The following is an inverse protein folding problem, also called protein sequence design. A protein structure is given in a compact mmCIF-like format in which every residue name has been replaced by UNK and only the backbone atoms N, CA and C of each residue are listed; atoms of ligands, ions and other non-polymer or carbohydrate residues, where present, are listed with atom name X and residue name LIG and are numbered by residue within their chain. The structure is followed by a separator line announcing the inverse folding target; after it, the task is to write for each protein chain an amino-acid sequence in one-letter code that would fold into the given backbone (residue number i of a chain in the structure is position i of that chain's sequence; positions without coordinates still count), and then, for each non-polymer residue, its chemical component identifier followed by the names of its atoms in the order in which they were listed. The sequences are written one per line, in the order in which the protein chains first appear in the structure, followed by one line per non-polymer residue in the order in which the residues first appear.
data_IF_631263575145
#
_entry.id   IF_631263575145
#
_cell.length_a   1.000
_cell.length_b   1.000
_cell.length_c   1.000
_cell.angle_alpha   90.00
_cell.angle_beta   90.00
_cell.angle_gamma   90.00
#
_symmetry.space_group_name_H-M   'P 1'
#
loop_
_entity.id
_entity.type
_entity.pdbx_description
1 polymer ?
#
# COMPACT_ATOMS: atom_id res chain seq x y z
N UNK A 1 7.98 -0.72 11.50
CA UNK A 1 7.29 -0.57 9.92
C UNK A 1 5.72 -0.85 9.38
N UNK A 2 5.35 0.52 8.39
CA UNK A 2 3.69 0.45 8.79
C UNK A 2 3.34 1.27 6.92
N UNK A 3 3.01 -0.02 6.33
CA UNK A 3 3.25 0.60 4.96
C UNK A 3 1.74 1.28 4.51
N UNK A 4 0.60 0.65 5.44
CA UNK A 4 -0.79 1.50 5.20
C UNK A 4 -0.26 3.22 5.36
N UNK A 5 -0.24 3.48 6.61
CA UNK A 5 0.18 4.52 7.30
C UNK A 5 1.22 5.53 6.59
N UNK A 6 1.87 4.62 6.04
CA UNK A 6 2.81 5.86 5.26
C UNK A 6 2.55 5.83 3.98
N UNK A 7 1.63 4.86 3.16
CA UNK A 7 0.55 5.12 1.65
C UNK A 7 -0.51 6.38 2.08
N UNK A 8 -0.77 6.09 3.26
CA UNK A 8 -2.09 7.44 3.71
C UNK A 8 -1.33 9.01 3.89
N UNK A 9 -0.38 8.78 4.23
CA UNK A 9 1.00 9.85 4.76
C UNK A 9 0.82 10.70 3.43
N UNK A 10 1.94 9.95 2.37
CA UNK A 10 1.91 10.15 0.73
C UNK A 10 0.96 10.76 0.17
N UNK A 11 -0.29 10.13 0.28
CA UNK A 11 -1.39 10.55 -0.17
C UNK A 11 -2.47 11.86 -0.05
N UNK A 12 -2.39 12.36 1.13
CA UNK A 12 -2.20 14.10 1.78
C UNK A 12 -1.47 14.84 1.42
N UNK A 13 -0.60 14.23 1.16
CA UNK A 13 1.06 15.18 0.74
C UNK A 13 0.50 15.19 -1.12
N UNK A 14 -0.01 14.45 -1.81
CA UNK A 14 0.24 13.87 -2.85
C UNK A 14 -1.24 14.99 -3.69
N UNK A 15 -2.52 14.63 -2.60
CA UNK A 15 -3.63 15.54 -2.74
C UNK A 15 -3.27 16.94 -2.64
N UNK A 16 -2.62 17.75 -1.90
CA UNK A 16 -2.25 18.87 -1.41
C UNK A 16 -1.29 19.54 -2.22
N UNK A 17 -1.24 18.88 -3.12
CA UNK A 17 -0.19 18.75 -4.46
C UNK A 17 -0.57 18.78 -5.80
N UNK A 18 -1.89 18.34 -5.45
CA UNK A 18 -3.12 18.87 -6.55
C UNK A 18 -2.85 17.64 -7.53
N UNK A 19 -2.47 16.22 -7.41
CA UNK A 19 -2.39 15.18 -7.88
C UNK A 19 -4.06 14.63 -8.01
N UNK A 20 -4.60 13.88 -9.32
CA UNK A 20 -5.62 13.35 -9.54
C UNK A 20 -6.07 12.31 -9.20
N UNK A 21 -5.01 11.14 -8.88
CA UNK A 21 -4.93 9.92 -8.86
C UNK A 21 -3.55 9.30 -8.02
N UNK A 22 -3.31 8.08 -7.09
CA UNK A 22 -2.32 8.08 -6.82
C UNK A 22 -1.70 6.64 -7.35
N UNK A 23 -0.67 5.93 -7.16
CA UNK A 23 0.04 4.63 -7.83
C UNK A 23 0.33 4.35 -6.19
N UNK A 24 -0.06 3.29 -5.39
CA UNK A 24 0.43 2.52 -4.36
C UNK A 24 1.66 1.31 -4.70
N UNK A 25 2.65 2.00 -4.98
CA UNK A 25 3.70 0.78 -4.99
C UNK A 25 4.71 0.25 -4.59
N UNK A 26 5.19 -0.69 -4.23
CA UNK A 26 6.21 -1.88 -3.97
C UNK A 26 7.52 -1.27 -4.77
N UNK A 27 8.63 -0.60 -3.95
CA UNK A 27 9.81 -0.52 -4.52
C UNK A 27 10.50 -1.20 -5.37
N UNK A 28 10.12 -2.73 -4.71
CA UNK A 28 10.77 -3.48 -5.38
C UNK A 28 10.23 -4.66 -6.33
N UNK A 29 9.12 -4.03 -7.07
CA UNK A 29 8.26 -4.98 -8.04
C UNK A 29 8.36 -4.08 -9.20
N UNK A 30 9.20 -3.69 -10.22
CA UNK A 30 9.06 -2.97 -11.60
C UNK A 30 8.59 -3.72 -12.83
N UNK A 31 7.88 -2.49 -13.59
CA UNK A 31 7.20 -3.34 -14.37
C UNK A 31 7.77 -3.47 -15.42
N UNK A 32 7.69 -4.59 -16.06
CA UNK A 32 8.95 -5.18 -17.59
C UNK A 32 7.63 -5.09 -18.68
N UNK A 33 6.19 -4.79 -18.81
CA UNK A 33 5.70 -5.24 -19.67
C UNK A 33 4.82 -3.32 -20.10
N UNK A 34 5.23 -2.97 -20.69
CA UNK A 34 4.94 -1.21 -21.81
C UNK A 34 2.98 -1.00 -21.92
N UNK A 35 2.57 -2.11 -21.44
CA UNK A 35 1.10 -2.53 -22.08
C UNK A 35 0.38 -2.37 -20.27
N UNK A 36 1.22 -2.18 -19.54
CA UNK A 36 0.61 -2.21 -18.26
C UNK A 36 -0.06 -1.17 -18.18
N UNK A 37 -1.32 -0.61 -18.02
CA UNK A 37 -1.75 0.60 -17.51
C UNK A 37 -1.75 0.82 -16.52
N UNK A 38 -1.37 2.64 -16.35
CA UNK A 38 -1.33 3.37 -15.03
C UNK A 38 -1.95 4.07 -15.39
N UNK A 39 -3.03 4.37 -16.48
CA UNK A 39 -3.95 5.58 -16.41
C UNK A 39 -4.91 5.70 -15.62
N UNK A 40 -5.66 6.85 -15.49
CA UNK A 40 -6.58 7.49 -14.49
C UNK A 40 -7.68 6.76 -14.50
N UNK A 41 -7.78 6.01 -13.00
CA UNK A 41 -9.01 4.67 -12.50
C UNK A 41 -10.01 5.19 -12.70
N UNK A 42 -10.86 5.46 -13.39
CA UNK A 42 -12.08 6.31 -13.95
C UNK A 42 -12.96 5.51 -13.00
N UNK A 43 -13.03 4.22 -12.96
CA UNK A 43 -14.10 3.06 -12.96
C UNK A 43 -13.71 2.69 -11.57
N UNK A 44 -12.89 2.43 -10.65
CA UNK A 44 -12.78 2.00 -9.40
C UNK A 44 -11.34 1.53 -9.68
N UNK A 45 -11.05 1.49 -8.46
CA UNK A 45 -9.38 0.88 -8.21
C UNK A 45 -8.67 0.17 -9.24
N UNK A 46 -7.68 0.37 -9.89
CA UNK A 46 -7.23 -0.46 -10.50
C UNK A 46 -5.71 -1.09 -10.05
N UNK A 47 -5.97 -2.35 -10.09
CA UNK A 47 -4.85 -3.53 -9.71
C UNK A 47 -3.86 -3.74 -10.74
N UNK A 48 -2.72 -2.79 -10.85
CA UNK A 48 -1.86 -3.15 -11.99
C UNK A 48 -1.15 -4.97 -11.72
N UNK A 49 -0.79 -4.98 -10.50
CA UNK A 49 0.12 -6.06 -10.06
C UNK A 49 -1.23 -6.77 -9.79
N UNK A 50 -1.61 -7.65 -10.88
CA UNK A 50 -2.92 -8.56 -10.37
C UNK A 50 -2.27 -10.36 -10.40
N UNK A 51 -3.46 -10.86 -9.57
CA UNK A 51 -2.72 -12.21 -8.64
C UNK A 51 -1.70 -13.22 -10.16
N UNK A 52 -2.36 -12.90 -11.30
CA UNK A 52 -1.98 -13.75 -12.43
C UNK A 52 -1.13 -12.82 -12.96
N UNK A 53 -0.56 -12.05 -12.82
CA UNK A 53 0.58 -10.90 -13.10
C UNK A 53 1.94 -11.27 -12.16
N UNK A 54 1.53 -11.15 -10.56
CA UNK A 54 2.29 -11.03 -9.53
C UNK A 54 3.10 -12.50 -9.64
N UNK A 55 4.65 -12.51 -9.58
CA UNK A 55 5.35 -13.11 -9.19
C UNK A 55 5.33 -14.39 -8.07
N UNK A 56 3.95 -13.99 -6.86
CA UNK A 56 4.33 -14.54 -5.75
C UNK A 56 2.82 -14.94 -5.28
N UNK A 57 1.84 -13.60 -5.37
CA UNK A 57 0.77 -13.73 -4.52
C UNK A 57 -0.47 -14.05 -5.71
N UNK A 58 -1.23 -15.18 -5.57
CA UNK A 58 -1.99 -15.65 -6.90
C UNK A 58 -3.57 -15.69 -6.31
N UNK A 59 -3.66 -15.39 -4.86
CA UNK A 59 -5.19 -15.09 -4.28
C UNK A 59 -6.39 -14.44 -4.81
N UNK A 60 -7.04 -14.28 -5.29
CA UNK A 60 -8.33 -13.56 -6.09
C UNK A 60 -8.55 -12.49 -5.63
N UNK A 61 -8.63 -12.43 -4.13
CA UNK A 61 -8.32 -11.23 -3.13
C UNK A 61 -7.18 -10.27 -3.11
N UNK A 62 -6.24 -10.41 -3.49
CA UNK A 62 -4.59 -9.40 -3.41
C UNK A 62 -4.98 -8.61 -4.20
N UNK A 63 -4.84 -7.29 -3.68
CA UNK A 63 -4.38 -5.92 -3.99
C UNK A 63 -3.36 -5.29 -3.43
N UNK A 64 -1.79 -6.18 -3.07
CA UNK A 64 -0.95 -5.37 -2.84
C UNK A 64 0.02 -5.13 -3.98
N UNK A 65 1.55 -5.08 -3.89
CA UNK A 65 2.14 -4.54 -5.03
C UNK A 65 1.94 -3.38 -5.41
N UNK A 66 0.95 -3.00 -6.73
CA UNK A 66 0.84 -1.41 -7.45
C UNK A 66 -1.00 -1.63 -7.44
N UNK A 67 -1.14 -0.63 -6.73
CA UNK A 67 -2.70 -0.36 -6.94
C UNK A 67 -2.96 0.98 -7.19
N UNK A 68 -3.44 1.34 -7.80
CA UNK A 68 -3.91 2.94 -8.45
C UNK A 68 -5.58 3.04 -8.58
N UNK A 69 -5.64 4.81 -7.35
CA UNK A 69 -6.87 5.09 -6.89
C UNK A 69 -7.03 6.36 -7.49
N UNK A 70 -8.27 7.07 -7.97
CA UNK A 70 -8.53 8.39 -7.99
C UNK A 70 -8.36 8.66 -6.83
N UNK A 71 -8.35 10.03 -6.24
CA UNK A 71 -8.12 10.98 -5.02
C UNK A 71 -9.50 10.36 -4.37
N UNK A 72 -10.63 10.97 -5.06
CA UNK A 72 -11.92 10.55 -4.53
C UNK A 72 -12.27 9.34 -3.86
N UNK A 73 -11.91 8.32 -4.75
CA UNK A 73 -11.84 7.08 -4.48
C UNK A 73 -11.49 6.30 -3.30
N UNK A 74 -9.95 6.93 -2.92
CA UNK A 74 -9.12 6.55 -1.66
C UNK A 74 -9.95 7.81 -0.61
N UNK A 75 -10.24 8.74 -0.87
CA UNK A 75 -11.19 9.66 0.38
C UNK A 75 -12.30 8.92 1.12
N UNK A 76 -12.86 8.69 -0.09
CA UNK A 76 -14.16 7.07 0.22
C UNK A 76 -14.00 6.41 1.05
N UNK A 77 -13.34 5.50 0.58
CA UNK A 77 -12.56 4.41 1.60
C UNK A 77 -12.52 4.92 2.43
N UNK A 78 -11.87 6.14 3.28
CA UNK A 78 -11.10 6.80 4.53
C UNK A 78 -9.65 6.10 3.96
N UNK A 79 -9.01 6.02 3.33
CA UNK A 79 -7.62 5.09 3.18
C UNK A 79 -7.67 4.17 3.59
N UNK A 80 -6.14 3.66 3.47
CA UNK A 80 -6.06 2.40 4.65
C UNK A 80 -5.84 2.48 6.16
N UNK A 81 -6.49 0.71 6.65
CA UNK A 81 -6.01 1.35 8.26
C UNK A 81 -4.69 1.35 8.78
N UNK A 82 -4.82 2.22 9.94
CA UNK A 82 -3.32 2.61 10.83
C UNK A 82 -2.93 1.41 11.34
N UNK A 83 -3.23 0.37 11.16
CA UNK A 83 -3.46 -1.07 12.49
C UNK A 83 -2.37 -1.98 12.42
N UNK A 84 -1.71 -1.75 11.26
CA UNK A 84 -1.13 -2.92 10.89
C UNK A 84 0.40 -2.61 10.24
N UNK A 85 1.21 -2.60 11.33
CA UNK A 85 2.44 -2.69 12.39
C UNK A 85 3.36 -3.53 11.62
N UNK A 86 4.73 -4.12 11.05
CA UNK A 86 5.22 -5.06 10.44
C UNK A 86 4.68 -5.65 9.02
N UNK A 87 4.62 -6.95 8.59
CA UNK A 87 4.29 -7.33 7.15
C UNK A 87 3.11 -7.97 7.25
N UNK A 88 1.94 -8.12 6.62
CA UNK A 88 0.95 -8.52 5.87
C UNK A 88 -0.08 -7.85 6.54
N UNK A 89 -1.28 -8.10 5.38
CA UNK A 89 -2.55 -7.72 5.93
C UNK A 89 -3.23 -6.60 5.41
N UNK A 90 -2.71 -5.39 5.63
CA UNK A 90 -3.07 -3.96 5.28
C UNK A 90 -3.67 -4.14 4.15
N UNK A 91 -3.13 -4.96 3.33
CA UNK A 91 -3.96 -4.99 1.63
C UNK A 91 -5.21 -5.36 1.52
N UNK A 92 -4.97 -6.93 2.28
CA UNK A 92 -5.85 -7.73 2.49
C UNK A 92 -7.38 -6.78 3.33
N UNK A 93 -7.03 -6.21 3.94
CA UNK A 93 -8.21 -5.29 4.83
C UNK A 93 -8.80 -3.92 3.87
N UNK A 94 -7.73 -3.36 3.35
CA UNK A 94 -7.96 -2.71 2.09
C UNK A 94 -8.90 -2.77 0.58
N UNK A 95 -8.99 -4.44 1.13
CA UNK A 95 -9.58 -5.19 -0.24
C UNK A 95 -11.08 -5.08 0.31
N UNK A 96 -11.25 -5.14 1.99
CA UNK A 96 -12.48 -4.76 2.11
C UNK A 96 -13.17 -3.79 2.45
N UNK A 97 -12.15 -2.78 2.65
CA UNK A 97 -13.28 -1.19 2.35
C UNK A 97 -12.97 -1.55 1.17
N UNK A 98 -12.91 -1.41 -0.02
CA UNK A 98 -12.96 -1.73 -1.28
C UNK A 98 -14.53 -2.00 -1.66
N UNK A 99 -14.62 -3.53 -0.91
CA UNK A 99 -15.63 -4.16 -1.48
C UNK A 99 -17.05 -3.24 -0.60
N UNK A 100 -16.97 -3.41 1.09
CA UNK A 100 -17.94 -2.25 1.96
C UNK A 100 -18.77 -1.13 0.91
N UNK A 101 -17.78 -0.27 0.53
CA UNK A 101 -17.84 1.02 -0.54
C UNK A 101 -18.70 0.54 -1.56
N UNK A 102 -18.69 -0.90 -2.28
CA UNK A 102 -19.61 -1.52 -3.54
C UNK A 102 -18.52 -1.05 -4.80
N UNK A 103 -17.11 -0.74 -4.47
CA UNK A 103 -16.42 -0.56 -5.76
C UNK A 103 -16.14 -2.32 -6.48
N UNK A 104 -15.76 -1.97 -7.58
CA UNK A 104 -15.23 -2.70 -8.05
C UNK A 104 -13.55 -2.88 -8.37
N UNK A 105 -12.74 -4.03 -7.80
CA UNK A 105 -11.60 -3.72 -8.19
C UNK A 105 -11.23 -4.58 -9.51
N UNK A 106 -10.66 -3.15 -10.45
CA UNK A 106 -10.06 -3.45 -12.19
C UNK A 106 -9.03 -3.86 -12.27
N UNK A 107 -8.73 -4.67 -13.50
CA UNK A 107 -7.06 -5.77 -13.38
C UNK A 107 -7.33 -5.58 -14.85
N UNK A 108 -5.74 -5.51 -15.43
CA UNK A 108 -5.88 -6.26 -17.07
C UNK A 108 -6.56 -7.22 -17.52
N UNK A 109 -7.29 -7.27 -18.76
CA UNK A 109 -8.18 -8.39 -19.01
C UNK A 109 -6.53 -9.69 -19.77
N UNK A 110 -7.40 -10.27 -20.70
CA UNK A 110 -6.06 -11.70 -21.27
C UNK A 110 -5.32 -10.88 -22.17
N UNK A 111 -5.18 -9.67 -22.43
CA UNK A 111 -4.28 -8.49 -23.24
C UNK A 111 -2.77 -8.79 -22.64
N UNK A 112 -2.65 -8.61 -21.54
CA UNK A 112 -1.19 -9.20 -20.90
C UNK A 112 -0.59 -10.97 -21.00
N UNK A 113 0.32 -10.94 -21.84
CA UNK A 113 0.45 -12.18 -21.97
C UNK A 113 1.71 -13.07 -21.84
N UNK A 114 2.42 -11.93 -21.08
CA UNK A 114 4.13 -11.99 -20.26
C UNK A 114 3.40 -13.09 -18.59
N UNK A 115 2.45 -13.15 -18.62
CA UNK A 115 1.93 -14.09 -17.22
C UNK A 115 3.61 -13.58 -15.94
N UNK A 116 3.28 -14.24 -14.99
CA UNK A 116 4.51 -14.21 -14.05
C UNK A 116 5.49 -13.58 -14.67
N UNK A 117 6.49 -13.30 -15.53
CA UNK A 117 7.02 -12.31 -15.97
C UNK A 117 6.99 -11.16 -16.59
N UNK A 118 5.68 -10.76 -15.96
CA UNK A 118 4.84 -9.28 -15.99
C UNK A 118 5.88 -8.03 -15.33
N UNK A 119 6.80 -8.49 -14.39
CA UNK A 119 6.76 -7.62 -13.32
C UNK A 119 8.93 -8.64 -12.78
N UNK A 120 9.61 -7.60 -12.75
CA UNK A 120 10.74 -7.73 -12.42
C UNK A 120 10.47 -8.11 -10.32
N UNK A 121 10.53 -8.55 -9.72
CA UNK A 121 10.99 -8.79 -8.10
C UNK A 121 11.76 -8.38 -7.43
N UNK A 122 12.53 -7.80 -7.55
CA UNK A 122 13.92 -7.10 -6.55
C UNK A 122 13.82 -7.53 -5.06
N UNK A 123 13.44 -9.08 -4.62
CA UNK A 123 13.20 -9.29 -3.52
C UNK A 123 13.97 -10.71 -3.18
N UNK A 124 15.48 -10.40 -2.75
CA UNK A 124 16.15 -12.06 -2.33
C UNK A 124 15.66 -12.06 -1.56
N UNK A 125 16.46 -13.44 -0.70
CA UNK A 125 16.55 -13.68 0.47
C UNK A 125 17.08 -12.81 1.94
N UNK A 126 17.74 -12.10 0.95
CA UNK A 126 18.50 -11.01 2.32
C UNK A 126 17.71 -9.81 2.45
N UNK A 127 16.81 -9.46 1.92
CA UNK A 127 15.44 -8.38 2.13
C UNK A 127 14.44 -9.34 3.05
N UNK A 128 14.58 -9.60 4.35
CA UNK A 128 13.81 -10.41 5.60
C UNK A 128 12.66 -9.34 5.42
N UNK A 129 11.24 -10.30 5.99
CA UNK A 129 9.71 -9.64 5.95
C UNK A 129 9.73 -9.89 7.28
N UNK A 130 9.53 -8.62 8.14
CA UNK A 130 9.00 -8.56 9.64
C UNK A 130 7.41 -9.66 9.81
N UNK A 131 8.01 -10.80 9.99
CA UNK A 131 6.77 -11.48 10.17
C UNK A 131 6.81 -12.19 11.69
N UNK A 132 7.08 -11.31 12.89
CA UNK A 132 7.12 -11.21 14.36
C UNK A 132 5.31 -10.86 14.33
N UNK A 133 5.30 -11.40 15.56
CA UNK A 133 3.90 -11.82 15.34
C UNK A 133 3.66 -10.81 17.34
N UNK A 134 3.28 -9.84 17.85
CA UNK A 134 3.04 -10.33 19.40
C UNK A 134 1.80 -9.83 20.11
N UNK A 135 1.57 -10.31 21.09
CA UNK A 135 0.36 -10.37 21.99
C UNK A 135 -1.13 -9.66 21.30
N UNK A 136 -1.73 -10.25 21.02
CA UNK A 136 -3.06 -9.49 20.26
C UNK A 136 -3.02 -9.32 18.95
N UNK A 137 -1.71 -8.75 18.17
CA UNK A 137 -1.50 -8.46 17.34
C UNK A 137 -2.61 -9.09 15.65
N UNK A 138 -2.26 -10.63 15.81
CA UNK A 138 -3.12 -11.57 15.38
C UNK A 138 -4.66 -11.60 15.40
N UNK A 139 -4.72 -11.86 16.73
CA UNK A 139 -6.82 -11.19 16.35
C UNK A 139 -7.00 -10.18 15.66
N UNK A 140 -6.38 -8.40 16.02
CA UNK A 140 -6.57 -7.34 15.34
C UNK A 140 -6.53 -7.49 13.91
N UNK A 141 -5.49 -7.87 13.22
CA UNK A 141 -5.02 -8.37 11.26
C UNK A 141 -5.85 -8.96 11.04
N UNK A 142 -6.82 -9.77 11.77
CA UNK A 142 -8.28 -10.81 10.61
C UNK A 142 -9.85 -9.74 11.25
N UNK A 143 -9.63 -8.79 12.06
CA UNK A 143 -10.61 -7.87 12.84
C UNK A 143 -10.83 -7.03 11.51
N UNK A 144 -11.96 -6.56 11.11
CA UNK A 144 -12.15 -5.60 10.30
C UNK A 144 -11.98 -4.24 11.28
N UNK A 145 -11.12 -3.13 10.45
CA UNK A 145 -10.89 -1.78 10.98
C UNK A 145 -11.73 -1.03 10.08
N UNK A 146 -12.88 -0.72 11.15
CA UNK A 146 -13.98 0.56 11.11
C UNK A 146 -13.71 2.02 11.76
N UNK A 147 -12.51 1.68 12.20
CA UNK A 147 -12.21 3.30 13.45
C UNK A 147 -11.25 3.58 12.68
N UNK A 148 -9.95 3.04 12.10
CA UNK A 148 -8.83 4.22 11.94
C UNK A 148 -8.90 3.90 10.32
N UNK A 149 -8.25 5.26 10.06
CA UNK A 149 -7.44 5.74 8.23
C UNK A 149 -7.56 6.86 8.27
N UNK A 150 -7.41 7.32 7.18
CA UNK A 150 -6.92 8.64 6.54
C UNK A 150 -7.42 9.88 7.84
N UNK A 151 -8.38 10.02 8.13
CA UNK A 151 -9.26 10.59 8.79
C UNK A 151 -8.55 10.58 10.27
N UNK A 152 -7.86 9.49 10.87
CA UNK A 152 -7.65 9.36 12.14
C UNK A 152 -6.08 8.94 12.15
N UNK A 153 -5.16 9.27 10.85
CA UNK A 153 -3.88 9.33 10.63
C UNK A 153 -3.38 10.57 11.65
N UNK A 154 -1.80 9.93 12.49
CA UNK A 154 -1.62 11.11 13.31
C UNK A 154 0.25 10.73 12.82
N UNK A 155 0.65 12.13 12.15
CA UNK A 155 2.16 11.65 11.70
C UNK A 155 2.70 13.01 11.85
N UNK A 156 3.92 13.26 11.74
CA UNK A 156 5.14 14.58 11.64
C UNK A 156 5.84 14.43 10.30
N UNK A 157 5.83 15.03 9.19
CA UNK A 157 6.98 15.36 8.32
C UNK A 157 8.29 15.57 8.99
N UNK A 158 8.73 15.08 9.24
CA UNK A 158 10.68 15.45 9.84
C UNK A 158 11.33 16.04 8.84
N UNK A 159 11.15 15.78 7.75
CA UNK A 159 12.32 16.40 6.75
C UNK A 159 11.56 16.28 5.09
N UNK A 160 11.82 16.49 4.34
CA UNK A 160 11.27 16.62 2.62
C UNK A 160 12.69 17.26 1.95
N UNK A 161 13.03 15.94 0.61
CA UNK A 161 14.59 16.22 0.27
C UNK A 161 13.92 15.86 -0.93
N UNK A 162 14.12 17.00 -2.20
CA UNK A 162 14.43 16.68 -3.49
C UNK A 162 15.77 15.63 -3.67
N UNK A 163 15.91 14.74 -4.40
CA UNK A 163 16.56 13.94 -4.59
C UNK A 163 16.98 13.75 -6.42
N UNK A 164 17.88 13.93 -7.08
CA UNK A 164 17.91 13.17 -8.51
C UNK A 164 18.63 11.91 -8.80
N UNK A 165 18.53 10.96 -9.54
CA UNK A 165 18.46 9.48 -9.69
C UNK A 165 18.93 9.30 -11.30
N UNK A 166 20.15 10.02 -11.98
CA UNK A 166 20.45 9.68 -13.43
C UNK A 166 19.49 10.83 -14.22
N UNK A 167 19.47 11.87 -12.86
CA UNK A 167 18.46 13.10 -13.80
C UNK A 167 17.05 13.05 -13.58
N UNK A 168 16.60 11.82 -13.41
CA UNK A 168 14.89 12.03 -12.67
C UNK A 168 15.03 12.29 -11.11
N UNK A 169 13.94 13.16 -11.45
CA UNK A 169 13.71 13.57 -10.03
C UNK A 169 12.54 12.86 -9.11
N UNK A 170 12.78 12.94 -8.02
CA UNK A 170 12.04 12.24 -6.63
C UNK A 170 12.21 13.27 -5.10
N UNK A 171 11.42 12.84 -4.80
CA UNK A 171 11.05 13.43 -3.28
C UNK A 171 11.04 12.50 -2.09
N UNK A 172 11.96 12.60 -1.28
CA UNK A 172 11.66 11.86 -0.52
C UNK A 172 11.34 12.58 0.79
N UNK A 173 10.44 11.74 1.92
CA UNK A 173 9.63 12.62 2.91
C UNK A 173 10.09 11.36 3.93
N UNK A 174 10.26 12.08 4.63
CA UNK A 174 11.27 11.56 6.67
C UNK A 174 9.81 11.59 6.98
N UNK A 175 9.17 10.78 7.40
CA UNK A 175 7.76 10.81 7.83
C UNK A 175 8.02 9.67 9.58
N UNK A 176 7.90 10.46 10.58
CA UNK A 176 7.49 10.21 12.05
C UNK A 176 5.60 9.93 12.65
N UNK A 177 5.89 8.52 12.11
CA UNK A 177 4.69 7.82 12.53
C UNK A 177 4.38 7.77 13.77
N UNK A 178 3.04 8.07 14.31
CA UNK A 178 2.93 8.33 15.97
C UNK A 178 1.92 6.62 16.35
N UNK A 179 2.22 6.73 17.34
CA UNK A 179 1.47 4.76 17.74
C UNK A 179 1.02 5.14 19.25
N UNK A 180 -0.21 5.13 19.10
CA UNK A 180 -1.14 4.77 20.27
C UNK A 180 -0.80 2.92 20.87
N UNK A 181 0.09 3.49 21.82
CA UNK A 181 0.01 2.09 22.45
C UNK A 181 -0.97 1.36 23.34
N UNK A 182 -1.96 2.09 23.95
CA UNK A 182 -3.40 1.51 24.13
C UNK A 182 -3.75 0.69 23.09
N UNK A 183 -3.83 1.17 22.03
CA UNK A 183 -5.00 0.69 20.77
C UNK A 183 -3.85 -0.08 20.28
N UNK A 184 -2.07 0.12 19.51
CA UNK A 184 -1.58 -1.08 18.22
C UNK A 184 -0.74 -1.56 19.48
N UNK A 185 -0.43 -2.00 20.44
CA UNK A 185 0.88 -2.02 20.99
C UNK A 185 1.80 -2.95 20.98
N UNK A 186 1.57 -3.85 19.92
CA UNK A 186 2.19 -4.08 18.49
C UNK A 186 3.05 -3.26 17.17
N UNK A 187 3.12 -2.11 17.63
CA UNK A 187 3.76 -1.01 16.83
C UNK A 187 5.45 -1.00 17.37
N UNK A 188 5.53 -1.04 18.71
CA UNK A 188 6.81 -0.99 18.98
C UNK A 188 7.02 -2.57 19.64
N UNK A 189 8.13 -3.08 18.73
CA UNK A 189 9.11 -4.15 19.21
C UNK A 189 9.52 -3.86 20.10
N UNK A 190 9.55 -4.46 21.41
CA UNK A 190 10.03 -4.40 22.39
C UNK A 190 11.74 -5.22 21.98
N UNK A 191 12.65 -4.04 22.24
CA UNK A 191 14.04 -4.34 22.04
C UNK A 191 14.43 -5.31 22.57
N UNK A 192 15.06 -6.06 21.54
CA UNK A 192 15.10 -7.38 22.62
C UNK A 192 16.57 -6.83 22.94
N UNK A 193 16.48 -7.22 24.57
CA UNK A 193 17.72 -7.05 25.84
C UNK A 193 18.21 -8.70 25.31
#
# INVERSE_FOLDING_TARGET
FNRASLINTGFLIARNESCDYIAMHDVDLMPLNPNLNYNYPELGPFHVAAPNLHPKYHYSTFVGGILLLSVDQFEELNGLSNIFWGWGREDDEFYMRISDKGFKVYRHGDEILTGFNTFKHFHGPERKRDYVKLPGQKKAMFSRDRVTGLSTLEYNIVKRQEIYIDGYHCSVIDVELKCDLNATPWCDLPVST
#
